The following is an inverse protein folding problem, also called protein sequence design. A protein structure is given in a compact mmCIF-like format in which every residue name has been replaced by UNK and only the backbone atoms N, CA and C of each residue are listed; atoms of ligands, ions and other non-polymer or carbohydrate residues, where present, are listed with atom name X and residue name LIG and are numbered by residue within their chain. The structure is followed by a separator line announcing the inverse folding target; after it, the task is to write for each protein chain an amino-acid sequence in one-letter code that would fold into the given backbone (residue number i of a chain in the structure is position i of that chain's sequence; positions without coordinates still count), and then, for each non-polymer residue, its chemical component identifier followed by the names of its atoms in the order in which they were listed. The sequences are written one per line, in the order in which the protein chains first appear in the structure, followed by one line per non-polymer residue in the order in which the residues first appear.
data_IF_250755604983
#
_entry.id   IF_250755604983
#
_cell.length_a   1.000
_cell.length_b   1.000
_cell.length_c   1.000
_cell.angle_alpha   90.00
_cell.angle_beta   90.00
_cell.angle_gamma   90.00
#
_symmetry.space_group_name_H-M   'P 1'
#
loop_
_entity.id
_entity.type
_entity.pdbx_description
1 polymer ?
#
# COMPACT_ATOMS: atom_id res chain seq x y z
N UNK A 1 -9.07 -22.44 36.86
CA UNK A 1 -9.30 -21.55 35.44
C UNK A 1 -8.75 -20.06 36.16
N UNK A 2 -7.18 -19.71 36.09
CA UNK A 2 -6.23 -18.58 36.61
C UNK A 2 -6.89 -17.89 35.08
N UNK A 3 -7.07 -16.84 35.73
CA UNK A 3 -7.53 -15.30 34.93
C UNK A 3 -6.17 -15.09 34.60
N UNK A 4 -5.81 -15.18 33.96
CA UNK A 4 -4.44 -14.76 33.34
C UNK A 4 -4.71 -12.88 32.97
N UNK A 5 -3.92 -11.96 33.52
CA UNK A 5 -4.13 -10.28 32.87
C UNK A 5 -3.34 -10.18 31.86
N UNK A 6 -2.85 -10.78 31.30
CA UNK A 6 -1.71 -10.81 30.23
C UNK A 6 -2.24 -11.32 29.01
N UNK A 7 -3.32 -12.19 29.05
CA UNK A 7 -4.13 -12.86 27.83
C UNK A 7 -4.96 -11.44 27.26
N UNK A 8 -5.22 -11.49 25.79
CA UNK A 8 -5.61 -10.81 25.15
C UNK A 8 -7.62 -10.76 25.17
N UNK A 9 -8.17 -10.56 25.67
CA UNK A 9 -9.76 -10.71 25.16
C UNK A 9 -10.11 -10.64 24.37
N UNK A 10 -11.29 -11.24 23.68
CA UNK A 10 -11.95 -11.48 22.21
C UNK A 10 -11.99 -10.11 21.80
N UNK A 11 -12.34 -9.25 22.83
CA UNK A 11 -12.71 -8.00 22.27
C UNK A 11 -11.37 -7.20 21.63
N UNK A 12 -10.35 -7.14 22.59
CA UNK A 12 -9.20 -6.61 21.78
C UNK A 12 -8.64 -7.43 20.68
N UNK A 13 -8.73 -8.58 20.45
CA UNK A 13 -8.89 -9.46 19.18
C UNK A 13 -9.37 -8.45 18.15
N UNK A 14 -11.02 -8.56 18.39
CA UNK A 14 -11.77 -7.93 17.31
C UNK A 14 -11.40 -6.60 17.16
N UNK A 15 -10.58 -5.93 18.10
CA UNK A 15 -10.34 -4.63 17.87
C UNK A 15 -9.00 -4.42 17.01
N UNK A 16 -8.07 -5.54 17.19
CA UNK A 16 -7.20 -5.21 16.30
C UNK A 16 -7.28 -5.78 15.01
N UNK A 17 -8.41 -6.65 14.85
CA UNK A 17 -8.44 -6.83 13.64
C UNK A 17 -9.43 -5.96 12.44
N UNK A 18 -10.04 -5.47 13.44
CA UNK A 18 -10.58 -3.95 12.92
C UNK A 18 -9.60 -2.83 12.37
N UNK A 19 -8.86 -2.69 13.41
CA UNK A 19 -7.50 -1.89 12.80
C UNK A 19 -6.53 -1.98 11.72
N UNK A 20 -6.30 -3.52 11.81
CA UNK A 20 -5.54 -4.14 10.68
C UNK A 20 -5.88 -4.04 9.30
N UNK A 21 -7.84 -4.23 9.06
CA UNK A 21 -8.59 -4.50 8.31
C UNK A 21 -8.77 -2.41 8.03
N UNK A 22 -8.66 -1.68 8.52
CA UNK A 22 -8.74 -0.22 8.97
C UNK A 22 -7.26 0.72 8.12
N UNK A 23 -6.37 -0.06 8.89
CA UNK A 23 -4.85 0.78 8.10
C UNK A 23 -4.76 -0.02 6.75
N UNK A 24 -5.56 -1.70 6.42
CA UNK A 24 -4.91 -2.11 5.20
C UNK A 24 -5.98 -0.74 4.30
N UNK A 25 -7.03 -0.40 4.40
CA UNK A 25 -7.90 0.23 3.51
C UNK A 25 -7.26 1.76 3.06
N UNK A 26 -6.19 2.33 4.37
CA UNK A 26 -5.79 3.72 4.34
C UNK A 26 -4.47 3.29 3.33
N UNK A 27 -3.74 2.42 3.04
CA UNK A 27 -2.84 2.06 2.57
C UNK A 27 -3.45 1.58 0.91
N UNK A 28 -4.71 1.54 0.49
CA UNK A 28 -5.24 1.17 -0.51
C UNK A 28 -5.97 2.96 -1.57
N UNK A 29 -6.63 3.16 -0.41
CA UNK A 29 -6.16 5.02 -0.31
C UNK A 29 -4.83 5.67 -0.75
N UNK A 30 -4.09 5.36 -0.05
CA UNK A 30 -2.75 6.10 -0.85
C UNK A 30 -2.54 5.51 -1.94
N UNK A 31 -2.35 4.48 -2.71
CA UNK A 31 -2.60 3.90 -3.50
C UNK A 31 -2.99 4.51 -4.58
N UNK A 32 -4.63 4.19 -4.59
CA UNK A 32 -5.12 4.99 -5.79
C UNK A 32 -5.14 6.74 -5.98
N UNK A 33 -4.83 7.83 -4.71
CA UNK A 33 -4.13 9.00 -4.96
C UNK A 33 -3.07 8.84 -6.18
N UNK A 34 -2.09 7.96 -6.17
CA UNK A 34 -1.35 7.76 -7.05
C UNK A 34 -1.16 7.79 -8.31
N UNK A 35 -2.87 7.66 -8.84
CA UNK A 35 -3.38 7.34 -10.04
C UNK A 35 -2.99 8.58 -10.60
N UNK A 36 -3.54 9.87 -10.55
CA UNK A 36 -3.63 11.19 -10.91
C UNK A 36 -2.54 11.34 -11.30
N UNK A 37 -1.54 11.51 -9.85
CA UNK A 37 0.31 11.65 -10.05
C UNK A 37 1.03 10.89 -11.39
N UNK A 38 0.80 9.81 -11.06
CA UNK A 38 1.52 9.01 -12.23
C UNK A 38 0.48 9.23 -13.65
N UNK A 39 -0.82 9.50 -13.81
CA UNK A 39 -1.04 9.74 -15.57
C UNK A 39 -0.62 11.24 -15.43
N UNK A 40 -0.30 12.23 -14.44
CA UNK A 40 0.00 13.54 -15.15
C UNK A 40 1.49 13.46 -15.63
N UNK A 41 2.31 12.62 -14.90
CA UNK A 41 3.76 12.25 -15.25
C UNK A 41 4.30 11.70 -16.56
N UNK A 42 3.19 10.65 -17.08
CA UNK A 42 2.98 10.01 -18.19
C UNK A 42 2.80 10.93 -19.28
N UNK A 43 1.87 12.01 -18.92
CA UNK A 43 1.40 12.85 -20.02
C UNK A 43 1.95 14.03 -20.30
N UNK A 44 3.03 14.37 -19.25
CA UNK A 44 4.22 15.44 -19.33
C UNK A 44 5.20 14.97 -19.97
N UNK A 45 4.77 14.82 -21.95
CA UNK A 45 5.75 15.25 -23.08
C UNK A 45 5.63 16.13 -23.25
N UNK A 46 7.40 16.50 -23.55
CA UNK A 46 7.59 17.30 -24.06
C UNK A 46 7.88 17.69 -25.34
N UNK A 47 7.18 18.07 -26.29
CA UNK A 47 7.36 18.32 -27.56
C UNK A 47 8.30 18.42 -28.32
N UNK A 48 9.01 17.58 -29.26
CA UNK A 48 10.24 17.82 -30.00
C UNK A 48 10.14 19.21 -30.23
N UNK A 49 11.09 20.41 -29.87
CA UNK A 49 10.68 21.57 -30.02
C UNK A 49 10.56 22.61 -28.63
N UNK A 50 9.85 22.18 -28.06
CA UNK A 50 9.01 22.86 -27.19
C UNK A 50 10.16 23.44 -25.89
N UNK A 51 11.64 23.47 -25.90
CA UNK A 51 12.74 24.28 -25.00
C UNK A 51 13.54 25.18 -26.47
N UNK A 52 12.86 24.74 -28.02
CA UNK A 52 13.11 25.71 -28.76
C UNK A 52 14.70 25.56 -29.45
N UNK A 53 15.48 25.88 -29.69
CA UNK A 53 16.97 26.27 -29.93
C UNK A 53 17.88 26.15 -29.09
N UNK A 54 17.52 26.19 -28.10
CA UNK A 54 18.32 26.26 -26.59
C UNK A 54 18.67 24.74 -25.77
N UNK A 55 17.65 23.66 -26.01
CA UNK A 55 17.83 22.85 -25.67
C UNK A 55 18.84 21.47 -26.66
N UNK A 56 18.87 21.83 -27.51
CA UNK A 56 19.51 20.72 -28.85
C UNK A 56 20.52 20.63 -27.97
N UNK A 57 21.63 21.80 -28.18
CA UNK A 57 23.02 21.59 -27.89
C UNK A 57 23.08 21.34 -26.03
N UNK A 58 22.18 21.78 -26.21
CA UNK A 58 22.56 21.21 -23.87
C UNK A 58 21.95 20.17 -23.01
N UNK A 59 21.44 19.54 -24.18
CA UNK A 59 20.76 17.90 -24.07
C UNK A 59 19.59 18.07 -23.03
N UNK A 60 19.05 19.45 -22.40
CA UNK A 60 17.81 19.68 -21.42
C UNK A 60 16.50 18.87 -22.05
N UNK A 61 16.51 18.54 -23.26
CA UNK A 61 15.08 17.52 -23.38
C UNK A 61 15.74 16.47 -23.12
N UNK A 62 16.87 15.65 -23.25
CA UNK A 62 16.79 14.20 -22.90
C UNK A 62 16.67 14.48 -21.19
N UNK A 63 17.66 15.57 -20.63
CA UNK A 63 17.55 15.33 -19.08
C UNK A 63 16.00 15.51 -18.36
N UNK A 64 14.79 16.34 -19.16
CA UNK A 64 13.69 16.47 -18.40
C UNK A 64 12.98 15.09 -18.90
N UNK A 65 13.15 14.61 -19.85
CA UNK A 65 12.45 13.28 -20.45
C UNK A 65 13.15 12.61 -19.47
N UNK A 66 14.08 11.67 -19.29
CA UNK A 66 14.84 11.27 -17.70
C UNK A 66 14.10 11.11 -16.42
N UNK A 67 14.28 12.93 -16.00
CA UNK A 67 13.41 12.79 -14.64
C UNK A 67 12.33 12.93 -15.05
N UNK A 68 10.93 12.72 -16.03
CA UNK A 68 9.78 12.14 -16.20
C UNK A 68 9.72 10.90 -16.36
N UNK A 69 10.71 10.26 -16.45
CA UNK A 69 10.54 8.64 -16.91
C UNK A 69 10.93 7.92 -15.38
N UNK A 70 12.20 8.76 -14.84
CA UNK A 70 12.37 8.63 -13.19
C UNK A 70 10.79 8.64 -12.38
N UNK A 71 10.72 9.81 -12.25
CA UNK A 71 8.92 10.43 -11.28
C UNK A 71 8.21 9.17 -11.65
N UNK A 72 7.75 8.99 -13.25
CA UNK A 72 6.74 7.97 -13.36
C UNK A 72 7.11 6.58 -13.01
N UNK A 73 8.46 6.31 -13.05
CA UNK A 73 8.74 4.90 -12.57
C UNK A 73 8.44 4.65 -10.78
N UNK A 74 8.89 5.78 -10.19
CA UNK A 74 9.30 5.93 -8.62
C UNK A 74 7.60 5.93 -8.61
N UNK A 75 6.62 6.70 -9.26
CA UNK A 75 4.95 6.75 -8.60
C UNK A 75 4.57 5.31 -8.81
N UNK A 76 4.97 3.98 -9.85
CA UNK A 76 4.65 2.81 -10.35
C UNK A 76 4.91 2.13 -9.26
N UNK A 77 6.25 1.96 -8.22
CA UNK A 77 6.67 1.74 -7.42
C UNK A 77 5.94 1.48 -6.16
N UNK A 78 5.72 2.83 -6.05
CA UNK A 78 5.15 3.21 -4.57
C UNK A 78 3.54 2.69 -4.83
N UNK A 79 2.91 2.27 -5.63
CA UNK A 79 1.76 2.03 -5.86
C UNK A 79 1.64 0.92 -5.63
N UNK A 80 2.76 -0.08 -6.59
CA UNK A 80 2.70 -1.31 -5.60
C UNK A 80 3.08 -1.54 -4.52
N UNK A 81 3.79 -0.53 -3.94
CA UNK A 81 4.34 -1.00 -2.40
C UNK A 81 3.23 -1.08 -1.57
N UNK A 82 2.42 0.36 -1.62
CA UNK A 82 1.53 0.93 -1.24
C UNK A 82 0.16 -0.53 -0.90
N UNK A 83 -0.21 -1.12 -2.48
CA UNK A 83 -0.40 -2.25 -2.42
C UNK A 83 0.06 -3.53 -1.79
N UNK A 84 1.17 -3.91 -1.65
CA UNK A 84 1.55 -4.62 -0.76
C UNK A 84 1.46 -4.82 0.22
N UNK A 85 1.35 -3.67 1.47
CA UNK A 85 1.51 -3.31 2.64
C UNK A 85 -0.28 -3.85 2.87
N UNK A 86 -1.23 -3.12 2.03
CA UNK A 86 -2.67 -3.60 2.09
C UNK A 86 -2.60 -4.69 2.20
N UNK A 87 -2.54 -6.02 1.16
CA UNK A 87 -2.58 -7.16 1.26
C UNK A 87 -2.01 -7.73 2.36
N UNK A 88 -0.86 -7.45 2.88
CA UNK A 88 -0.42 -7.77 3.80
C UNK A 88 -0.80 -8.18 5.17
N UNK A 89 -1.43 -6.60 5.65
CA UNK A 89 -2.51 -6.42 6.31
C UNK A 89 -3.50 -7.30 6.63
N UNK A 90 -4.26 -7.10 5.78
CA UNK A 90 -5.54 -8.27 5.40
C UNK A 90 -4.79 -9.52 5.59
N UNK A 91 -3.66 -10.03 4.96
CA UNK A 91 -3.54 -11.17 5.07
C UNK A 91 -3.28 -11.78 7.10
N UNK A 92 -2.91 -11.05 7.37
CA UNK A 92 -2.26 -10.84 9.14
C UNK A 92 -3.73 -10.92 9.60
N UNK A 93 -4.71 -10.05 9.11
CA UNK A 93 -5.90 -9.75 10.05
C UNK A 93 -6.94 -11.20 9.83
N UNK A 94 -6.71 -11.78 8.37
CA UNK A 94 -7.36 -13.08 8.08
C UNK A 94 -6.52 -14.52 8.90
N UNK A 95 -5.24 -13.88 8.92
CA UNK A 95 -4.35 -15.41 9.62
C UNK A 95 -5.12 -15.52 11.18
N UNK A 96 -5.34 -14.42 11.58
CA UNK A 96 -5.46 -14.09 13.43
C UNK A 96 -6.96 -14.70 13.50
N UNK A 97 -7.79 -14.21 12.89
CA UNK A 97 -9.55 -14.36 12.95
C UNK A 97 -9.38 -15.59 12.10
N UNK A 98 -8.75 -16.55 11.85
CA UNK A 98 -8.36 -17.99 11.60
C UNK A 98 -8.46 -18.71 12.59
N UNK A 99 -6.80 -18.12 13.44
CA UNK A 99 -6.00 -18.88 14.78
C UNK A 99 -7.21 -19.27 15.41
N UNK A 100 -8.29 -17.88 15.81
CA UNK A 100 -9.30 -17.58 17.04
C UNK A 100 -10.53 -18.54 17.05
N UNK A 101 -11.01 -19.04 15.43
CA UNK A 101 -12.00 -19.53 15.49
C UNK A 101 -11.80 -21.07 15.79
N UNK A 102 -10.10 -21.45 15.36
CA UNK A 102 -9.95 -22.68 15.56
C UNK A 102 -9.45 -23.27 17.25
N UNK A 103 -8.76 -22.38 18.07
CA UNK A 103 -8.57 -22.19 19.11
C UNK A 103 -9.61 -22.42 19.87
N UNK A 104 -10.94 -21.80 19.55
CA UNK A 104 -12.82 -22.22 20.25
C UNK A 104 -13.24 -23.26 19.99
N UNK A 105 -13.00 -23.59 18.78
CA UNK A 105 -13.94 -25.02 18.37
C UNK A 105 -12.73 -26.05 19.02
N UNK A 106 -11.53 -26.06 19.34
CA UNK A 106 -10.48 -27.15 20.45
C UNK A 106 -11.21 -26.94 21.51
N UNK A 107 -11.14 -25.56 21.98
CA UNK A 107 -12.20 -25.49 23.68
C UNK A 107 -13.60 -26.49 23.80
N UNK A 108 -14.33 -26.55 22.55
CA UNK A 108 -15.92 -26.52 23.03
C UNK A 108 -15.44 -28.11 22.63
N UNK A 109 -14.72 -28.83 21.99
CA UNK A 109 -14.40 -30.57 22.01
C UNK A 109 -14.12 -31.14 23.42
N UNK A 110 -13.49 -30.28 24.52
CA UNK A 110 -13.43 -30.70 25.48
C UNK A 110 -14.05 -30.17 26.85
N UNK A 111 -15.07 -30.00 26.27
CA UNK A 111 -16.53 -29.80 27.47
C UNK A 111 -17.29 -30.81 26.75
#
# INVERSE_FOLDING_TARGET
MTFDPNKPSDEDIRVALSDLRHDAGIWEDAQELLAAPRQSAQNLKLPEGALGYVGAPTGLAADVEAARTQLASMLVQAEAYFGTIAGNLRKAANAYEADERNHLHELHKYY
#
